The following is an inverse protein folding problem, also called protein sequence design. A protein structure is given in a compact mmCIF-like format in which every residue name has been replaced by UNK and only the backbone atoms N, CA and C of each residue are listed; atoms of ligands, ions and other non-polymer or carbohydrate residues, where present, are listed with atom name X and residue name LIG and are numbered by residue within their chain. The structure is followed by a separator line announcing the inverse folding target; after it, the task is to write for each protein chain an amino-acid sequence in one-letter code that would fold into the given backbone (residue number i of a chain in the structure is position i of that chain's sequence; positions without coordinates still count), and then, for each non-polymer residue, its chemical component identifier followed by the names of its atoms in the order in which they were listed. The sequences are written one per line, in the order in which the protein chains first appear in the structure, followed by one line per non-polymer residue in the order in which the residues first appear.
data_IF_621134766329
#
_entry.id   IF_621134766329
#
_cell.length_a   1.000
_cell.length_b   1.000
_cell.length_c   1.000
_cell.angle_alpha   90.00
_cell.angle_beta   90.00
_cell.angle_gamma   90.00
#
_symmetry.space_group_name_H-M   'P 1'
#
loop_
_entity.id
_entity.type
_entity.pdbx_description
1 polymer ?
#
# COMPACT_ATOMS: atom_id res chain seq x y z
N UNK A 1 -19.78 -73.67 -31.34
CA UNK A 1 -18.74 -72.74 -31.83
C UNK A 1 -19.24 -71.19 -32.13
N UNK A 2 -18.81 -70.31 -31.15
CA UNK A 2 -19.22 -68.70 -31.54
C UNK A 2 -18.10 -68.83 -32.73
N UNK A 3 -18.78 -68.35 -34.07
CA UNK A 3 -17.96 -67.65 -35.48
C UNK A 3 -17.40 -65.83 -34.85
N UNK A 4 -15.65 -65.74 -34.95
CA UNK A 4 -15.63 -64.61 -35.03
C UNK A 4 -16.26 -64.07 -36.52
N UNK A 5 -16.55 -63.19 -36.54
CA UNK A 5 -16.67 -62.01 -37.99
C UNK A 5 -15.52 -61.11 -37.80
N UNK A 6 -14.66 -61.76 -38.75
CA UNK A 6 -13.69 -60.64 -38.67
C UNK A 6 -13.79 -59.26 -40.07
N UNK A 7 -14.33 -57.97 -39.64
CA UNK A 7 -14.44 -57.14 -40.33
C UNK A 7 -13.22 -56.63 -40.87
N UNK A 8 -12.89 -56.88 -41.90
CA UNK A 8 -11.65 -56.49 -42.42
C UNK A 8 -12.30 -54.92 -43.04
N UNK A 9 -11.57 -53.89 -42.19
CA UNK A 9 -11.41 -52.36 -42.82
C UNK A 9 -10.35 -52.24 -44.16
N UNK A 10 -11.40 -51.50 -45.07
CA UNK A 10 -10.71 -51.15 -46.39
C UNK A 10 -9.15 -50.12 -45.88
N UNK A 11 -8.56 -49.98 -46.84
CA UNK A 11 -7.05 -49.43 -46.18
C UNK A 11 -7.50 -47.64 -45.94
N UNK A 12 -8.63 -47.66 -47.17
CA UNK A 12 -8.80 -45.83 -47.73
C UNK A 12 -10.31 -45.73 -46.45
N UNK A 13 -10.62 -46.46 -45.60
CA UNK A 13 -11.16 -45.82 -44.77
C UNK A 13 -10.08 -45.64 -43.38
N UNK A 14 -9.45 -46.25 -42.83
CA UNK A 14 -8.20 -46.40 -42.16
C UNK A 14 -7.67 -45.17 -42.82
N UNK A 15 -7.38 -44.43 -43.80
CA UNK A 15 -6.71 -43.31 -44.36
C UNK A 15 -7.77 -42.39 -44.41
N UNK A 16 -8.72 -42.22 -44.06
CA UNK A 16 -9.49 -40.97 -44.07
C UNK A 16 -9.71 -40.15 -42.52
N UNK A 17 -10.09 -41.68 -41.45
CA UNK A 17 -10.16 -41.87 -40.03
C UNK A 17 -8.34 -41.06 -39.48
N UNK A 18 -7.40 -41.65 -40.20
CA UNK A 18 -6.10 -41.07 -40.06
C UNK A 18 -6.03 -39.33 -40.14
N UNK A 19 -6.66 -38.83 -41.47
CA UNK A 19 -6.65 -37.43 -41.90
C UNK A 19 -7.44 -36.85 -40.93
N UNK A 20 -8.60 -37.14 -40.41
CA UNK A 20 -9.56 -36.98 -39.44
C UNK A 20 -8.93 -36.54 -38.18
N UNK A 21 -8.68 -37.44 -37.64
CA UNK A 21 -7.18 -37.33 -36.67
C UNK A 21 -6.28 -36.81 -36.55
N UNK A 22 -5.64 -36.22 -37.71
CA UNK A 22 -4.97 -35.74 -37.78
C UNK A 22 -4.97 -34.25 -37.75
N UNK A 23 -6.27 -33.61 -38.92
CA UNK A 23 -7.24 -32.91 -38.61
C UNK A 23 -7.53 -32.11 -37.22
N UNK A 24 -7.83 -32.62 -36.55
CA UNK A 24 -8.41 -32.59 -35.07
C UNK A 24 -7.47 -32.25 -34.39
N UNK A 25 -6.50 -32.93 -34.18
CA UNK A 25 -4.84 -32.50 -33.28
C UNK A 25 -3.97 -31.87 -33.80
N UNK A 26 -4.39 -31.30 -34.98
CA UNK A 26 -3.51 -30.18 -35.93
C UNK A 26 -4.39 -28.39 -35.04
N UNK A 27 -5.93 -28.66 -35.46
CA UNK A 27 -6.35 -27.64 -35.01
C UNK A 27 -6.63 -27.53 -33.64
N UNK A 28 -6.32 -29.11 -32.26
CA UNK A 28 -6.88 -28.72 -30.97
C UNK A 28 -5.32 -28.07 -30.27
N UNK A 29 -4.13 -28.36 -31.18
CA UNK A 29 -2.61 -27.94 -30.34
C UNK A 29 -2.69 -26.64 -30.48
N UNK A 30 -3.39 -25.69 -31.00
CA UNK A 30 -3.07 -24.17 -31.32
C UNK A 30 -3.57 -23.17 -30.34
N UNK A 31 -4.58 -23.98 -29.73
CA UNK A 31 -5.55 -23.46 -28.68
C UNK A 31 -4.95 -23.39 -27.29
N UNK A 32 -4.16 -24.48 -27.24
CA UNK A 32 -3.58 -25.01 -25.61
C UNK A 32 -2.34 -24.37 -25.10
N UNK A 33 -1.80 -23.61 -26.26
CA UNK A 33 -0.83 -22.19 -25.99
C UNK A 33 -0.71 -21.29 -25.46
N UNK A 34 -2.43 -20.65 -25.72
CA UNK A 34 -2.41 -19.39 -25.39
C UNK A 34 -3.10 -19.09 -24.27
N UNK A 35 -3.77 -20.28 -24.28
CA UNK A 35 -4.59 -20.50 -22.36
C UNK A 35 -3.80 -20.68 -21.57
N UNK A 36 -2.62 -21.44 -21.67
CA UNK A 36 -1.58 -22.00 -20.68
C UNK A 36 -0.22 -20.43 -20.23
N UNK A 37 -0.26 -19.54 -21.48
CA UNK A 37 0.17 -18.10 -21.41
C UNK A 37 -0.39 -17.50 -20.37
N UNK A 38 -1.55 -17.30 -20.27
CA UNK A 38 -2.81 -16.39 -20.46
C UNK A 38 -2.70 -16.95 -18.33
N UNK A 39 -2.67 -18.55 -18.22
CA UNK A 39 -2.81 -19.00 -16.40
C UNK A 39 -1.47 -18.83 -16.12
N UNK A 40 -0.38 -18.47 -16.92
CA UNK A 40 0.81 -18.51 -16.24
C UNK A 40 0.77 -17.46 -15.69
N UNK A 41 0.35 -16.40 -16.17
CA UNK A 41 0.57 -14.58 -16.36
C UNK A 41 -0.29 -14.26 -15.09
N UNK A 42 -1.69 -14.95 -14.76
CA UNK A 42 -1.87 -14.92 -13.79
C UNK A 42 -1.19 -15.18 -12.46
N UNK A 43 -1.22 -16.63 -12.51
CA UNK A 43 -0.70 -17.81 -11.65
C UNK A 43 0.56 -17.00 -10.70
N UNK A 44 1.50 -15.49 -11.84
CA UNK A 44 3.30 -15.00 -11.17
C UNK A 44 2.64 -13.78 -10.54
N UNK A 45 1.57 -13.36 -11.67
CA UNK A 45 0.75 -11.82 -10.63
C UNK A 45 -0.02 -12.32 -9.21
N UNK A 46 -0.23 -13.49 -9.12
CA UNK A 46 -0.76 -13.84 -8.11
C UNK A 46 0.26 -14.20 -6.78
N UNK A 47 1.75 -14.35 -7.40
CA UNK A 47 2.56 -15.08 -6.62
C UNK A 47 3.25 -13.68 -6.39
N UNK A 48 3.40 -12.91 -7.02
CA UNK A 48 3.82 -11.30 -6.69
C UNK A 48 3.04 -11.04 -5.68
N UNK A 49 1.37 -10.88 -5.96
CA UNK A 49 0.98 -10.37 -4.63
C UNK A 49 1.06 -11.00 -3.63
N UNK A 50 0.78 -12.14 -3.29
CA UNK A 50 0.58 -13.17 -2.07
C UNK A 50 2.29 -12.69 -1.55
N UNK A 51 3.81 -12.62 -2.27
CA UNK A 51 4.80 -12.48 -1.68
C UNK A 51 4.86 -11.04 -0.92
N UNK A 52 3.70 -9.84 -1.77
CA UNK A 52 3.85 -8.44 -1.34
C UNK A 52 3.25 -8.40 0.23
N UNK A 53 1.74 -9.28 -0.19
CA UNK A 53 1.40 -9.18 1.40
C UNK A 53 1.70 -9.87 3.03
N UNK A 54 2.92 -10.98 1.88
CA UNK A 54 3.35 -11.51 3.31
C UNK A 54 4.66 -10.74 3.95
N UNK A 55 5.66 -10.37 3.12
CA UNK A 55 6.41 -8.50 3.35
C UNK A 55 5.06 -7.55 4.20
N UNK A 56 4.15 -7.44 3.64
CA UNK A 56 3.45 -6.11 4.18
C UNK A 56 3.33 -6.65 5.65
N UNK A 57 3.13 -8.05 6.14
CA UNK A 57 1.93 -8.33 7.39
C UNK A 57 3.71 -8.71 7.93
N UNK A 58 4.69 -8.86 7.55
CA UNK A 58 5.65 -9.13 8.13
C UNK A 58 6.11 -7.56 8.82
N UNK A 59 5.88 -6.47 8.03
CA UNK A 59 6.41 -5.50 8.43
C UNK A 59 5.65 -4.76 9.21
N UNK A 60 4.49 -4.87 9.45
CA UNK A 60 3.20 -4.74 10.07
C UNK A 60 3.07 -5.42 11.85
N UNK A 61 4.23 -6.58 11.43
CA UNK A 61 4.28 -7.36 13.02
C UNK A 61 5.30 -6.45 14.00
N UNK A 62 6.74 -6.77 13.01
CA UNK A 62 7.44 -6.45 13.64
C UNK A 62 8.40 -4.99 13.33
N UNK A 63 8.05 -3.96 12.72
CA UNK A 63 8.45 -2.88 12.76
C UNK A 63 9.28 -2.58 11.76
N UNK A 64 9.79 -3.52 11.07
CA UNK A 64 11.04 -3.65 9.96
C UNK A 64 11.13 -4.84 8.90
N UNK A 65 11.97 -4.78 7.96
CA UNK A 65 11.63 -5.65 6.59
C UNK A 65 12.61 -6.84 6.60
N UNK A 66 13.15 -7.49 6.02
CA UNK A 66 13.84 -8.74 6.25
C UNK A 66 14.80 -8.26 5.53
N UNK A 67 15.87 -8.11 5.05
CA UNK A 67 16.98 -7.77 4.47
C UNK A 67 17.17 -8.32 2.81
N UNK A 68 16.93 -7.75 1.84
CA UNK A 68 17.12 -8.27 0.87
C UNK A 68 18.37 -8.69 0.26
N UNK A 69 18.65 -9.79 -0.45
CA UNK A 69 20.02 -9.83 -1.24
C UNK A 69 20.73 -8.74 -1.75
N UNK A 70 22.02 -8.51 -1.75
CA UNK A 70 22.46 -7.61 -3.06
C UNK A 70 22.19 -7.60 -4.58
N UNK A 71 21.73 -6.73 -5.12
CA UNK A 71 20.56 -6.98 -6.58
C UNK A 71 21.63 -7.83 -7.67
N UNK A 72 23.41 -7.54 -7.52
CA UNK A 72 23.99 -8.29 -8.13
C UNK A 72 24.33 -9.31 -8.04
N UNK A 73 23.66 -10.04 -7.09
CA UNK A 73 23.92 -11.79 -6.36
C UNK A 73 22.40 -12.05 -6.93
N UNK A 74 22.02 -11.64 -7.45
CA UNK A 74 20.25 -12.15 -7.89
C UNK A 74 20.74 -13.45 -8.89
N UNK A 75 19.82 -14.50 -8.59
CA UNK A 75 19.53 -15.85 -9.14
C UNK A 75 18.31 -16.64 -9.57
N UNK A 76 18.09 -16.68 -10.62
CA UNK A 76 16.66 -16.73 -11.31
C UNK A 76 16.65 -18.64 -10.64
N UNK A 77 17.11 -19.45 -10.22
CA UNK A 77 16.79 -20.36 -9.65
C UNK A 77 16.93 -21.00 -7.80
N UNK A 78 17.43 -19.53 -7.44
CA UNK A 78 17.13 -19.36 -5.52
C UNK A 78 16.90 -18.18 -5.38
N UNK A 79 15.54 -18.42 -4.55
CA UNK A 79 14.76 -16.97 -4.50
C UNK A 79 15.67 -16.44 -3.21
N UNK A 80 15.33 -15.39 -2.92
CA UNK A 80 15.61 -14.64 -1.53
C UNK A 80 15.68 -14.98 -0.18
N UNK A 81 16.25 -15.34 0.30
CA UNK A 81 16.29 -15.61 1.99
C UNK A 81 15.04 -15.40 2.34
N UNK A 82 15.16 -14.36 2.44
CA UNK A 82 13.59 -13.01 3.03
C UNK A 82 12.27 -13.75 2.86
N UNK A 83 12.30 -14.08 1.53
CA UNK A 83 10.65 -14.99 1.03
C UNK A 83 10.50 -16.15 2.01
N UNK A 84 11.73 -16.76 2.81
CA UNK A 84 11.32 -18.12 4.07
C UNK A 84 10.83 -17.38 4.79
N UNK A 85 11.37 -16.13 5.53
CA UNK A 85 11.44 -15.19 6.93
C UNK A 85 9.68 -14.95 6.62
N UNK A 86 9.47 -14.31 5.63
CA UNK A 86 7.53 -13.80 5.63
C UNK A 86 6.94 -15.14 5.31
N UNK A 87 7.46 -16.76 5.45
CA UNK A 87 6.61 -17.71 5.22
C UNK A 87 6.23 -17.78 3.56
N UNK A 88 6.55 -17.55 2.34
CA UNK A 88 5.82 -17.61 1.49
C UNK A 88 7.02 -18.03 0.37
N UNK A 89 6.52 -18.73 -0.50
CA UNK A 89 7.48 -19.40 -1.95
C UNK A 89 7.77 -18.45 -2.78
N UNK A 90 9.42 -17.73 -3.13
CA UNK A 90 9.85 -16.89 -3.71
C UNK A 90 9.82 -17.41 -4.83
N UNK A 91 8.71 -18.01 -5.66
CA UNK A 91 8.74 -17.67 -6.93
C UNK A 91 7.86 -17.99 -7.59
N UNK A 92 8.06 -17.46 -9.11
CA UNK A 92 6.47 -17.19 -10.27
C UNK A 92 6.40 -18.93 -10.56
N UNK A 93 5.14 -18.33 -11.47
CA UNK A 93 5.14 -20.38 -11.87
C UNK A 93 5.28 -20.68 -12.84
N UNK A 94 6.65 -19.65 -13.70
CA UNK A 94 7.66 -20.38 -14.40
C UNK A 94 8.68 -20.93 -13.68
N UNK A 95 9.11 -20.94 -12.15
CA UNK A 95 9.37 -21.52 -11.75
C UNK A 95 10.90 -20.56 -11.56
N UNK A 96 10.47 -19.52 -11.80
CA UNK A 96 12.07 -18.45 -11.65
C UNK A 96 11.78 -17.77 -10.28
N UNK A 97 12.57 -17.35 -9.73
CA UNK A 97 13.08 -16.79 -7.92
C UNK A 97 12.20 -15.68 -8.80
N UNK A 98 11.62 -14.41 -7.86
CA UNK A 98 11.51 -13.46 -7.54
C UNK A 98 12.34 -12.58 -6.88
N UNK A 99 12.24 -11.50 -7.59
CA UNK A 99 13.33 -10.48 -6.73
C UNK A 99 12.96 -9.31 -6.31
N UNK A 100 13.42 -9.55 -4.98
CA UNK A 100 12.82 -8.34 -3.94
C UNK A 100 13.82 -7.39 -3.73
N UNK A 101 13.72 -5.99 -3.84
CA UNK A 101 14.05 -4.75 -3.25
C UNK A 101 13.54 -4.15 -1.92
N UNK A 102 14.21 -3.79 -0.93
CA UNK A 102 14.33 -3.17 0.10
C UNK A 102 14.86 -1.78 0.58
N UNK A 103 14.08 -1.00 1.14
CA UNK A 103 15.15 0.31 1.49
C UNK A 103 15.78 0.14 2.71
N UNK A 104 17.26 0.20 2.67
CA UNK A 104 18.12 0.21 3.58
C UNK A 104 17.78 0.66 5.35
N UNK A 105 16.94 1.59 5.28
CA UNK A 105 16.50 2.24 6.45
C UNK A 105 15.53 1.28 7.10
N UNK A 106 14.85 0.11 6.62
CA UNK A 106 13.78 -0.77 6.98
C UNK A 106 13.85 -1.95 7.21
N UNK A 107 15.86 -2.11 6.99
CA UNK A 107 16.21 -3.64 6.95
C UNK A 107 16.95 -4.03 8.34
N UNK A 108 17.21 -2.85 9.27
CA UNK A 108 17.53 -2.83 10.53
C UNK A 108 16.58 -2.81 12.03
N UNK A 109 16.63 -4.32 12.75
CA UNK A 109 15.92 -4.33 13.45
C UNK A 109 15.92 -3.39 14.73
N UNK A 110 16.94 -2.36 14.75
CA UNK A 110 16.74 -1.08 15.53
C UNK A 110 15.51 -0.31 15.55
N UNK A 111 15.16 0.15 14.23
CA UNK A 111 14.61 1.11 13.27
C UNK A 111 13.09 0.52 13.39
N UNK A 112 12.23 0.96 13.97
CA UNK A 112 10.94 1.13 13.91
C UNK A 112 10.53 1.59 12.66
N UNK A 113 9.43 1.19 11.37
CA UNK A 113 8.58 1.68 10.51
C UNK A 113 8.05 3.26 10.77
N UNK A 114 7.25 3.16 12.11
CA UNK A 114 6.42 3.96 12.17
C UNK A 114 7.38 5.50 12.86
N UNK A 115 8.64 5.28 12.93
CA UNK A 115 9.54 6.07 13.10
C UNK A 115 10.76 6.55 12.12
N UNK A 116 10.52 5.97 10.86
CA UNK A 116 10.60 6.55 9.82
C UNK A 116 10.13 7.85 9.39
N UNK A 117 10.54 8.81 8.76
CA UNK A 117 9.97 10.11 7.86
C UNK A 117 10.05 9.58 6.51
N UNK A 118 11.21 9.21 5.81
CA UNK A 118 11.18 8.72 4.29
C UNK A 118 12.22 7.41 4.56
N UNK A 119 12.07 7.33 2.80
CA UNK A 119 13.18 6.20 2.62
C UNK A 119 13.55 6.62 1.64
N UNK A 120 15.04 5.83 1.53
CA UNK A 120 15.85 5.90 0.17
C UNK A 120 15.42 5.52 -0.98
N UNK A 121 14.12 4.80 -1.34
CA UNK A 121 13.98 4.06 -2.60
C UNK A 121 13.01 4.79 -3.09
N UNK A 122 13.49 4.85 -4.17
CA UNK A 122 12.80 5.04 -5.18
C UNK A 122 12.30 4.86 -6.38
N UNK A 123 10.81 4.45 -7.24
CA UNK A 123 10.42 4.26 -8.65
C UNK A 123 9.90 5.00 -9.76
N UNK A 124 9.97 4.35 -11.01
CA UNK A 124 9.63 5.54 -12.02
C UNK A 124 8.29 4.59 -12.63
N UNK A 125 7.34 4.30 -12.07
CA UNK A 125 5.83 3.93 -12.65
C UNK A 125 5.22 4.56 -13.68
N UNK A 126 5.79 4.04 -15.11
CA UNK A 126 5.14 4.71 -16.40
C UNK A 126 5.55 6.76 -16.19
N UNK A 127 7.00 6.62 -16.15
CA UNK A 127 7.15 7.57 -16.18
C UNK A 127 6.89 8.48 -15.30
N UNK A 128 6.21 8.27 -14.48
CA UNK A 128 5.96 8.74 -12.82
C UNK A 128 6.81 8.62 -11.57
N UNK A 129 7.55 9.60 -11.20
CA UNK A 129 8.31 9.23 -10.31
C UNK A 129 7.35 8.78 -8.64
N UNK A 130 8.01 7.75 -8.59
CA UNK A 130 6.88 7.41 -6.84
C UNK A 130 8.15 7.52 -5.70
N UNK A 131 8.22 8.23 -5.08
CA UNK A 131 9.22 8.66 -3.48
C UNK A 131 8.70 7.53 -2.41
N UNK A 132 9.76 7.40 -1.26
CA UNK A 132 9.17 6.79 -0.15
C UNK A 132 8.61 4.99 -0.42
N UNK A 133 9.18 4.38 -1.33
CA UNK A 133 8.98 3.11 -1.52
C UNK A 133 9.67 2.33 -0.04
N UNK A 134 8.77 1.44 0.19
CA UNK A 134 9.53 0.60 1.30
C UNK A 134 10.38 -0.50 0.86
N UNK A 135 9.53 -1.33 -0.27
CA UNK A 135 9.95 -2.94 -0.57
C UNK A 135 9.49 -2.58 -2.34
N UNK A 136 10.21 -3.50 -3.32
CA UNK A 136 9.44 -3.73 -4.84
C UNK A 136 9.45 -5.31 -4.96
N UNK A 137 8.65 -5.97 -5.30
CA UNK A 137 8.71 -7.58 -5.81
C UNK A 137 8.49 -7.65 -7.53
N UNK A 138 9.12 -7.94 -8.08
CA UNK A 138 9.89 -8.71 -9.57
C UNK A 138 9.20 -9.72 -9.96
N UNK A 139 8.55 -10.18 -11.07
CA UNK A 139 8.79 -11.37 -11.62
C UNK A 139 9.20 -11.09 -13.19
N UNK A 140 10.06 -11.44 -13.83
CA UNK A 140 10.47 -11.49 -15.01
C UNK A 140 8.91 -12.68 -16.25
N UNK A 141 8.06 -12.12 -15.84
CA UNK A 141 6.77 -12.47 -16.88
C UNK A 141 6.92 -13.70 -17.40
N UNK A 142 6.72 -13.83 -18.12
CA UNK A 142 6.66 -14.92 -19.19
C UNK A 142 7.98 -15.20 -20.37
N UNK A 143 9.18 -14.05 -20.85
CA UNK A 143 10.00 -14.11 -21.03
C UNK A 143 11.34 -14.85 -20.09
N UNK A 144 10.48 -15.12 -19.22
CA UNK A 144 12.29 -15.43 -18.18
C UNK A 144 12.95 -14.32 -17.94
N UNK A 145 13.17 -13.07 -18.24
CA UNK A 145 13.60 -11.83 -18.34
C UNK A 145 13.08 -10.87 -17.41
N UNK A 146 13.78 -10.66 -16.11
CA UNK A 146 13.88 -9.11 -15.52
C UNK A 146 14.28 -8.26 -16.15
N UNK A 147 13.70 -6.91 -16.57
CA UNK A 147 13.82 -5.88 -17.18
C UNK A 147 13.92 -4.92 -16.56
N UNK A 148 13.65 -5.18 -14.69
CA UNK A 148 13.20 -3.81 -14.07
C UNK A 148 14.16 -4.17 -13.39
N UNK A 149 15.04 -2.46 -13.19
CA UNK A 149 15.35 -2.52 -11.88
C UNK A 149 14.77 -1.73 -10.85
N UNK A 150 14.62 -0.30 -11.22
CA UNK A 150 13.46 0.52 -10.90
C UNK A 150 12.77 1.33 -11.79
N UNK A 151 12.78 1.36 -12.65
CA UNK A 151 11.73 1.97 -13.98
C UNK A 151 10.93 0.93 -14.54
N UNK A 152 9.36 1.02 -14.41
CA UNK A 152 8.40 0.35 -14.57
C UNK A 152 7.61 0.84 -15.88
N UNK A 153 7.38 -0.09 -16.87
CA UNK A 153 7.19 0.45 -17.97
C UNK A 153 5.77 -0.05 -18.07
N UNK A 154 4.98 0.14 -19.17
CA UNK A 154 3.80 -0.58 -20.04
C UNK A 154 3.97 -1.43 -20.62
N UNK A 155 2.84 -2.36 -20.41
CA UNK A 155 3.41 -3.85 -21.07
C UNK A 155 3.38 -3.70 -22.41
N UNK A 156 4.49 -4.71 -22.71
CA UNK A 156 4.44 -4.62 -24.52
C UNK A 156 5.43 -3.52 -24.79
N UNK A 157 6.33 -3.05 -23.83
CA UNK A 157 7.32 -1.89 -24.55
C UNK A 157 8.12 -2.42 -25.28
N UNK A 158 8.73 -2.39 -26.44
CA UNK A 158 9.81 -2.77 -26.58
C UNK A 158 11.39 -1.98 -26.52
N UNK A 159 12.44 -3.17 -26.43
CA UNK A 159 13.74 -3.01 -26.04
C UNK A 159 13.76 -2.31 -24.99
N UNK A 160 13.60 -3.08 -24.14
CA UNK A 160 13.47 -2.84 -22.24
C UNK A 160 14.15 -3.90 -21.63
N UNK A 161 15.21 -3.60 -21.09
CA UNK A 161 16.47 -4.74 -20.07
C UNK A 161 17.25 -3.45 -19.36
N UNK A 162 16.94 -2.97 -18.79
CA UNK A 162 17.47 -2.07 -17.55
C UNK A 162 17.85 -2.85 -16.45
N UNK A 163 18.12 -4.34 -16.35
CA UNK A 163 18.62 -5.13 -14.92
C UNK A 163 19.51 -6.09 -16.07
N UNK A 164 20.67 -5.73 -15.21
CA UNK A 164 21.71 -6.42 -16.10
C UNK A 164 22.51 -7.77 -15.48
N UNK A 165 21.79 -8.26 -14.38
CA UNK A 165 22.19 -9.34 -13.78
C UNK A 165 21.39 -10.61 -13.73
N UNK A 166 20.97 -10.73 -14.87
CA UNK A 166 19.83 -12.33 -15.56
C UNK A 166 20.38 -11.96 -16.68
N UNK A 167 19.39 -11.54 -17.65
CA UNK A 167 19.59 -11.90 -19.33
C UNK A 167 19.86 -10.68 -19.73
N UNK A 168 20.82 -10.03 -20.04
CA UNK A 168 21.24 -8.59 -20.97
C UNK A 168 20.20 -8.98 -22.49
N UNK A 169 19.24 -9.07 -22.79
CA UNK A 169 18.11 -9.64 -23.85
C UNK A 169 17.19 -8.46 -23.84
N UNK A 170 17.48 -7.32 -24.29
CA UNK A 170 16.39 -6.13 -24.51
C UNK A 170 15.11 -6.69 -25.44
N UNK A 171 13.87 -6.71 -25.07
CA UNK A 171 12.68 -7.81 -25.70
C UNK A 171 11.20 -6.53 -25.40
N UNK A 172 9.90 -7.29 -25.32
CA UNK A 172 9.03 -6.48 -25.24
C UNK A 172 8.88 -6.89 -23.63
N UNK A 173 8.37 -5.53 -22.74
CA UNK A 173 8.29 -5.63 -21.29
C UNK A 173 7.22 -6.25 -20.84
N UNK A 174 7.48 -7.41 -20.23
CA UNK A 174 6.28 -8.10 -19.40
C UNK A 174 6.42 -8.64 -18.20
N UNK A 175 7.47 -7.86 -17.29
CA UNK A 175 7.67 -7.83 -15.96
C UNK A 175 6.15 -7.73 -15.38
N UNK A 176 6.38 -8.38 -14.31
CA UNK A 176 4.94 -8.31 -13.36
C UNK A 176 5.91 -7.60 -11.59
N UNK A 177 5.63 -6.13 -11.61
CA UNK A 177 5.84 -5.59 -10.68
C UNK A 177 4.90 -4.76 -9.31
N UNK A 178 5.43 -5.59 -8.14
CA UNK A 178 4.42 -4.94 -7.19
C UNK A 178 5.10 -4.08 -6.33
N UNK A 179 4.86 -2.90 -5.54
CA UNK A 179 5.61 -1.69 -4.90
C UNK A 179 4.60 -1.53 -3.66
N UNK A 180 5.04 -1.47 -2.75
CA UNK A 180 4.59 -0.69 -1.18
C UNK A 180 5.24 0.57 -0.10
N UNK A 181 4.51 1.79 -0.70
CA UNK A 181 5.01 2.99 0.05
C UNK A 181 5.09 3.02 1.47
N UNK A 182 5.97 3.80 1.92
CA UNK A 182 6.16 3.80 3.41
C UNK A 182 4.91 4.39 3.91
N UNK A 183 4.13 4.85 3.74
CA UNK A 183 2.63 5.48 3.97
C UNK A 183 1.83 4.55 4.45
N UNK A 184 1.61 3.65 3.28
CA UNK A 184 0.55 2.32 2.98
C UNK A 184 1.03 1.42 4.70
N UNK A 185 2.09 1.08 4.83
CA UNK A 185 2.71 0.24 5.86
C UNK A 185 2.35 0.86 6.92
N UNK A 186 2.88 2.26 7.46
CA UNK A 186 2.70 3.11 8.60
C UNK A 186 1.08 3.26 8.99
N UNK A 187 0.39 3.11 7.67
CA UNK A 187 -1.78 3.52 8.07
C UNK A 187 -1.85 2.32 8.59
N UNK A 188 -1.03 0.98 8.68
CA UNK A 188 -1.57 -0.08 9.00
C UNK A 188 -0.98 -0.59 10.15
N UNK A 189 -0.20 -0.52 10.67
CA UNK A 189 0.66 -0.83 11.74
C UNK A 189 0.88 0.29 12.98
N UNK A 190 1.32 1.78 12.21
CA UNK A 190 1.42 2.81 13.18
C UNK A 190 0.33 3.33 13.92
N UNK A 191 0.08 3.09 15.38
CA UNK A 191 -0.78 4.22 15.85
C UNK A 191 -0.17 5.72 15.28
N UNK A 192 -0.53 6.13 14.34
CA UNK A 192 -0.92 7.57 13.67
C UNK A 192 -1.96 7.06 15.08
N UNK A 193 -1.78 8.12 15.59
CA UNK A 193 -3.17 8.60 16.90
C UNK A 193 -3.39 9.53 15.78
N UNK A 194 -4.20 9.74 14.75
CA UNK A 194 -4.38 9.99 13.25
C UNK A 194 -4.15 11.39 13.82
N UNK A 195 -2.77 12.06 13.47
CA UNK A 195 -2.55 13.08 12.94
C UNK A 195 -2.58 13.15 11.60
N UNK A 196 -3.97 12.66 11.13
CA UNK A 196 -5.03 14.07 11.17
C UNK A 196 -4.19 15.46 11.26
N UNK A 197 -3.57 15.77 11.12
CA UNK A 197 -3.42 17.50 11.29
C UNK A 197 -5.11 17.97 11.46
N UNK A 198 -5.40 18.04 13.02
CA UNK A 198 -6.58 18.47 12.93
C UNK A 198 -6.86 20.00 11.68
N UNK A 199 -8.12 19.37 10.72
CA UNK A 199 -7.90 20.37 9.13
C UNK A 199 -9.11 21.46 10.14
N UNK A 200 -9.31 21.32 11.42
CA UNK A 200 -9.49 22.11 11.96
C UNK A 200 -9.48 23.71 11.43
N UNK A 201 -9.51 24.45 10.42
CA UNK A 201 -9.72 25.95 10.36
C UNK A 201 -10.36 26.73 11.25
N UNK A 202 -11.18 26.20 11.89
CA UNK A 202 -11.78 27.04 12.85
C UNK A 202 -12.12 25.58 13.82
N UNK A 203 -12.69 25.95 15.03
CA UNK A 203 -13.39 25.57 16.19
C UNK A 203 -14.44 26.19 16.73
N UNK A 204 -15.49 25.15 16.82
CA UNK A 204 -16.78 25.00 17.73
C UNK A 204 -16.47 25.03 19.18
N UNK A 205 -16.37 26.28 19.90
CA UNK A 205 -16.53 25.83 21.19
C UNK A 205 -18.00 26.25 21.78
N UNK A 206 -18.62 25.33 21.99
CA UNK A 206 -19.45 25.50 23.28
C UNK A 206 -19.14 25.98 24.61
N UNK A 207 -20.68 26.45 24.85
CA UNK A 207 -20.17 27.24 26.39
C UNK A 207 -21.25 27.04 27.38
N UNK A 208 -20.74 25.94 28.16
CA UNK A 208 -21.66 25.85 29.55
C UNK A 208 -22.94 26.66 30.31
N UNK A 209 -24.30 26.49 30.28
CA UNK A 209 -25.01 27.52 30.93
C UNK A 209 -24.52 28.57 32.34
N UNK A 210 -23.44 27.92 32.90
CA UNK A 210 -22.98 28.64 33.65
C UNK A 210 -21.94 29.89 33.54
N UNK A 211 -21.52 29.91 32.08
CA UNK A 211 -20.85 31.38 31.62
C UNK A 211 -21.39 32.03 30.81
N UNK A 212 -21.78 33.20 31.11
CA UNK A 212 -22.71 34.51 30.69
C UNK A 212 -22.16 35.04 30.10
N UNK A 213 -20.87 34.81 29.53
CA UNK A 213 -20.28 36.02 28.58
C UNK A 213 -18.75 35.78 28.26
N UNK A 214 -18.33 35.95 26.72
CA UNK A 214 -17.38 35.81 26.53
C UNK A 214 -16.59 36.80 25.61
N UNK A 215 -14.82 36.50 25.34
CA UNK A 215 -14.59 38.14 24.52
C UNK A 215 -13.57 36.56 23.01
N UNK A 216 -13.73 37.21 22.40
CA UNK A 216 -12.81 36.61 20.99
C UNK A 216 -11.90 37.41 20.66
N UNK A 217 -10.52 37.46 20.73
CA UNK A 217 -9.63 38.24 20.53
C UNK A 217 -9.39 39.21 20.83
N UNK A 218 -9.89 39.86 21.51
CA UNK A 218 -9.80 40.58 22.29
C UNK A 218 -10.68 41.86 22.08
N UNK A 219 -12.04 41.36 21.34
CA UNK A 219 -12.87 42.56 21.06
C UNK A 219 -14.01 42.64 22.33
N UNK A 220 -15.14 42.69 21.58
CA UNK A 220 -16.17 43.27 22.73
C UNK A 220 -17.08 42.23 23.56
N UNK A 221 -17.10 42.40 24.20
CA UNK A 221 -18.30 41.28 25.50
C UNK A 221 -19.46 40.81 24.39
N UNK A 222 -19.43 39.33 24.35
CA UNK A 222 -20.65 39.08 23.72
C UNK A 222 -21.30 37.86 24.89
N UNK A 223 -22.47 37.53 24.46
CA UNK A 223 -23.15 36.32 24.98
C UNK A 223 -23.79 35.85 24.04
N UNK A 224 -23.55 33.93 24.71
CA UNK A 224 -24.05 32.95 23.74
C UNK A 224 -23.32 31.75 24.18
N UNK A 225 -24.05 30.44 23.58
CA UNK A 225 -23.61 29.49 24.23
C UNK A 225 -22.51 28.85 22.44
N UNK A 226 -21.96 29.43 21.75
CA UNK A 226 -21.29 29.06 20.94
C UNK A 226 -20.41 29.72 20.66
N UNK A 227 -19.10 29.64 20.18
CA UNK A 227 -17.97 30.59 19.91
C UNK A 227 -17.16 29.38 18.62
N UNK A 228 -17.17 30.50 17.43
CA UNK A 228 -15.90 29.64 16.52
C UNK A 228 -14.96 30.63 16.26
N UNK A 229 -13.76 29.66 16.57
CA UNK A 229 -12.30 30.34 16.96
C UNK A 229 -11.56 29.87 15.52
N UNK A 230 -11.00 30.83 14.89
CA UNK A 230 -9.72 30.20 13.60
C UNK A 230 -8.16 30.06 14.54
N UNK A 231 -7.43 29.91 13.77
CA UNK A 231 -5.82 29.52 14.07
C UNK A 231 -5.06 30.67 14.78
N UNK A 232 -5.62 31.91 14.53
CA UNK A 232 -5.13 33.25 15.38
C UNK A 232 -6.00 33.68 16.70
N UNK A 233 -6.77 32.90 17.07
CA UNK A 233 -8.13 33.33 18.06
C UNK A 233 -7.56 32.81 19.00
N UNK A 234 -7.91 33.70 20.15
CA UNK A 234 -7.93 33.24 21.68
C UNK A 234 -9.72 33.91 22.34
N UNK A 235 -9.89 33.02 23.30
CA UNK A 235 -11.08 32.93 23.98
C UNK A 235 -11.07 33.00 25.33
N UNK A 236 -11.39 34.33 25.66
CA UNK A 236 -12.05 34.62 27.08
C UNK A 236 -13.35 33.89 27.68
N UNK A 237 -13.39 33.22 28.75
CA UNK A 237 -14.53 33.17 29.23
C UNK A 237 -14.91 33.89 30.78
N UNK A 238 -16.07 34.51 30.67
CA UNK A 238 -16.61 34.98 32.04
C UNK A 238 -18.00 34.42 32.66
N UNK A 239 -17.74 34.46 33.95
CA UNK A 239 -18.98 33.40 34.63
C UNK A 239 -20.22 34.55 34.86
N UNK A 240 -19.71 36.15 35.09
CA UNK A 240 -20.55 37.41 35.14
C UNK A 240 -20.94 37.83 34.16
N UNK A 241 -21.87 38.60 33.72
CA UNK A 241 -22.55 39.60 33.09
C UNK A 241 -21.32 40.41 32.29
N UNK A 242 -21.13 41.13 30.97
CA UNK A 242 -20.70 42.32 30.29
C UNK A 242 -18.72 41.72 31.31
N UNK A 243 -18.63 40.02 30.67
CA UNK A 243 -17.51 40.19 30.84
C UNK A 243 -16.71 40.58 32.35
N UNK A 244 -17.44 40.13 33.74
CA UNK A 244 -16.61 40.37 34.94
C UNK A 244 -16.56 39.15 35.41
N UNK A 245 -15.50 38.93 36.19
CA UNK A 245 -15.17 37.54 36.88
C UNK A 245 -14.78 36.85 35.57
N UNK A 246 -13.38 36.80 35.29
CA UNK A 246 -12.76 36.14 33.82
C UNK A 246 -12.56 34.50 34.97
N UNK A 247 -13.06 33.49 34.20
CA UNK A 247 -12.69 31.98 34.45
C UNK A 247 -11.60 31.58 33.47
N UNK A 248 -11.68 31.69 32.58
CA UNK A 248 -11.10 30.98 31.33
C UNK A 248 -9.85 31.59 30.39
N UNK A 249 -9.15 31.44 30.07
CA UNK A 249 -8.33 32.23 28.77
C UNK A 249 -7.35 30.92 28.08
N UNK A 250 -8.15 30.90 27.01
CA UNK A 250 -7.55 29.44 25.93
C UNK A 250 -7.51 30.09 24.45
N UNK A 251 -6.88 29.46 24.66
CA UNK A 251 -6.15 29.92 22.70
C UNK A 251 -6.66 28.94 21.62
N UNK A 252 -6.84 28.87 20.51
CA UNK A 252 -6.49 28.19 19.44
C UNK A 252 -6.27 26.92 19.56
N UNK A 253 -5.10 26.28 19.67
CA UNK A 253 -3.99 25.78 19.87
C UNK A 253 -4.09 24.73 21.23
N UNK A 254 -4.77 25.84 22.58
CA UNK A 254 -4.82 25.27 23.75
C UNK A 254 -5.49 24.35 23.55
N UNK A 255 -6.90 24.96 23.16
CA UNK A 255 -8.71 24.18 23.07
C UNK A 255 -8.53 22.73 22.33
N UNK A 256 -7.77 22.77 20.93
CA UNK A 256 -7.81 21.80 20.02
C UNK A 256 -6.82 20.39 21.08
N UNK A 257 -6.34 20.28 21.82
CA UNK A 257 -5.61 19.43 22.04
C UNK A 257 -6.64 18.99 22.93
N UNK A 258 -8.10 19.01 23.29
CA UNK A 258 -8.70 18.84 24.30
C UNK A 258 -9.99 18.18 23.16
N UNK A 259 -9.14 18.25 21.81
CA UNK A 259 -10.42 17.48 20.98
C UNK A 259 -10.14 15.87 20.76
N UNK A 260 -10.49 15.03 21.73
CA UNK A 260 -10.01 13.87 21.49
C UNK A 260 -10.18 13.22 20.07
N UNK A 261 -11.55 13.49 20.28
CA UNK A 261 -12.42 13.20 19.24
C UNK A 261 -11.97 13.34 17.27
N UNK A 262 -11.94 14.42 17.26
CA UNK A 262 -11.13 15.44 16.52
C UNK A 262 -12.60 15.33 15.55
N UNK A 263 -13.54 16.12 15.82
CA UNK A 263 -14.89 16.63 15.44
C UNK A 263 -14.59 17.93 15.28
N UNK A 264 -13.80 18.80 15.57
CA UNK A 264 -12.95 19.86 15.57
C UNK A 264 -14.60 20.94 16.54
N UNK A 265 -14.96 20.51 17.75
CA UNK A 265 -16.19 20.60 18.63
C UNK A 265 -15.59 20.69 20.32
N UNK A 266 -15.57 21.45 20.95
CA UNK A 266 -15.10 21.65 22.39
C UNK A 266 -15.92 22.23 22.99
N UNK A 267 -16.09 22.14 24.32
CA UNK A 267 -16.86 22.31 25.38
C UNK A 267 -16.45 22.93 26.47
N UNK A 268 -17.12 23.68 26.61
CA UNK A 268 -16.00 24.76 28.33
C UNK A 268 -17.52 24.55 29.48
N UNK A 269 -16.83 24.13 30.55
CA UNK A 269 -17.27 23.39 31.55
C UNK A 269 -17.04 24.73 32.57
N UNK A 270 -18.03 25.03 33.45
CA UNK A 270 -17.30 25.59 34.35
C UNK A 270 -17.37 24.56 35.85
N UNK A 271 -15.99 24.51 36.75
CA UNK A 271 -15.69 24.03 37.50
C UNK A 271 -15.12 25.22 38.46
N UNK A 272 -16.21 25.19 40.23
CA UNK A 272 -15.78 26.30 40.79
C UNK A 272 -16.22 27.71 40.16
N UNK A 273 -15.01 28.62 40.24
CA UNK A 273 -14.56 29.78 39.88
C UNK A 273 -13.47 29.77 38.41
N UNK A 274 -13.68 28.34 38.11
CA UNK A 274 -12.77 28.56 36.73
C UNK A 274 -13.64 27.53 35.61
N UNK A 275 -13.15 27.97 34.70
CA UNK A 275 -13.66 27.61 33.43
C UNK A 275 -12.67 26.59 32.66
N UNK A 276 -12.74 25.23 32.40
CA UNK A 276 -12.34 24.24 32.08
C UNK A 276 -12.68 23.41 30.51
N UNK A 277 -11.60 23.12 29.75
CA UNK A 277 -12.21 22.65 28.13
C UNK A 277 -12.37 21.14 28.72
N UNK A 278 -13.39 20.57 27.76
CA UNK A 278 -13.50 19.27 27.48
C UNK A 278 -14.19 18.72 26.09
N UNK A 279 -13.86 17.50 25.93
CA UNK A 279 -14.20 17.06 24.66
C UNK A 279 -15.53 16.91 24.50
N UNK A 280 -16.37 17.32 23.63
CA UNK A 280 -17.69 18.00 23.31
C UNK A 280 -18.48 16.27 23.18
#
# INVERSE_FOLDING_TARGET
MKTSKNFAFTLVEFAIILVVIGLLIGLGATLIGTLTKRTKYTESKEAVKRAVEAFKGYGIRFGYLPPARPIDNYNPSSPDPSFNQVGVNGFDAQGKALLYIVSSELTNNSTDLCSLNSTSLSITDKGQPKNNITFIIISGGLNFNIQTNTAIYPQGQNNVDDFPYDFTRPEEYDDIVEYVSLFELQQQRCSYATSSPSLCTSLEVYLDNNINSYRKSGGTCSSGNLVVLNQIDYLETYIGNNCNNLCGNFTYSNLLSYDANKNCKIRILKQGNSCVPNDY
#
